data_IF_012682115994
#
_entry.id   IF_012682115994
#
_cell.length_a   1.000
_cell.length_b   1.000
_cell.length_c   1.000
_cell.angle_alpha   90.00
_cell.angle_beta   90.00
_cell.angle_gamma   90.00
#
_symmetry.space_group_name_H-M   'P 1'
#
loop_
_entity.id
_entity.type
_entity.pdbx_description
1 polymer ?
#
# COMPACT_ATOMS: atom_id res chain seq x y z
N UNK A 1 -32.15 5.95 62.59
CA UNK A 1 -32.36 6.62 62.04
C UNK A 1 -32.69 6.46 60.28
N UNK A 2 -33.44 5.80 59.99
CA UNK A 2 -34.88 6.65 59.29
C UNK A 2 -34.17 7.65 57.80
N UNK A 3 -34.23 7.95 56.79
CA UNK A 3 -35.51 7.12 56.57
C UNK A 3 -35.36 6.95 55.10
N UNK A 4 -36.12 5.75 54.32
CA UNK A 4 -36.75 6.03 53.26
C UNK A 4 -38.38 6.39 53.05
N UNK A 5 -39.19 6.12 52.48
CA UNK A 5 -39.00 5.95 50.68
C UNK A 5 -39.32 6.94 50.19
N UNK A 6 -40.00 7.53 49.16
CA UNK A 6 -41.21 6.55 48.66
C UNK A 6 -41.39 6.44 47.46
N UNK A 7 -42.14 5.19 47.11
CA UNK A 7 -42.87 5.16 45.80
C UNK A 7 -43.84 5.69 45.35
N UNK A 8 -44.55 5.88 44.06
CA UNK A 8 -46.09 6.35 43.89
C UNK A 8 -46.55 4.89 42.34
N UNK A 9 -47.59 4.15 42.89
CA UNK A 9 -48.48 3.70 42.18
C UNK A 9 -49.30 4.78 41.67
N UNK A 10 -49.79 4.34 40.64
CA UNK A 10 -51.12 3.73 40.64
C UNK A 10 -51.86 3.73 38.66
N UNK A 11 -52.88 3.16 38.71
CA UNK A 11 -53.82 2.81 38.44
C UNK A 11 -53.69 2.43 36.32
N UNK A 12 -53.96 1.10 36.44
CA UNK A 12 -54.59 0.59 34.61
C UNK A 12 -55.98 1.42 34.57
N UNK A 13 -56.29 1.41 33.05
CA UNK A 13 -57.44 0.75 32.88
C UNK A 13 -57.76 0.45 31.43
N UNK A 14 -57.87 -1.03 30.55
CA UNK A 14 -58.05 -1.47 30.08
C UNK A 14 -59.09 -0.71 29.10
N UNK A 15 -58.49 -1.31 27.25
CA UNK A 15 -59.59 -1.77 26.51
C UNK A 15 -60.11 -0.23 25.75
N UNK A 16 -59.53 -0.84 24.20
CA UNK A 16 -60.22 -0.98 23.26
C UNK A 16 -59.63 -1.71 21.73
N UNK A 17 -59.88 -2.75 21.10
CA UNK A 17 -59.63 -3.36 20.06
C UNK A 17 -60.53 -2.52 18.67
N UNK A 18 -59.62 -1.98 17.91
CA UNK A 18 -60.49 -1.40 16.58
C UNK A 18 -59.56 -1.98 15.44
N UNK A 19 -60.09 -3.18 14.83
CA UNK A 19 -59.14 -4.07 13.89
C UNK A 19 -60.05 -3.55 12.20
N UNK A 20 -58.66 -2.87 11.34
CA UNK A 20 -59.06 -2.93 10.01
C UNK A 20 -58.08 -3.49 9.49
N UNK A 21 -58.87 -4.31 8.03
CA UNK A 21 -58.29 -5.33 7.38
C UNK A 21 -57.85 -4.10 6.46
N UNK A 22 -56.51 -4.39 6.11
CA UNK A 22 -55.81 -4.39 4.78
C UNK A 22 -55.14 -5.56 4.08
N UNK A 23 -55.48 -6.33 3.17
CA UNK A 23 -54.79 -7.75 2.14
C UNK A 23 -53.53 -7.45 1.71
N UNK A 24 -52.89 -8.31 1.18
CA UNK A 24 -51.55 -8.25 0.91
C UNK A 24 -52.13 -8.41 -0.68
N UNK A 25 -51.53 -7.82 -1.12
CA UNK A 25 -51.30 -7.69 -2.54
C UNK A 25 -49.55 -8.62 -2.92
N UNK A 26 -49.21 -9.24 -3.84
CA UNK A 26 -48.14 -9.92 -4.19
C UNK A 26 -47.18 -9.02 -4.81
N UNK A 27 -46.19 -10.14 -4.71
CA UNK A 27 -44.77 -9.22 -6.03
C UNK A 27 -43.95 -8.03 -6.00
N UNK A 28 -42.96 -8.56 -5.07
CA UNK A 28 -41.33 -8.25 -5.72
C UNK A 28 -40.62 -9.26 -4.92
N UNK A 29 -40.20 -10.01 -5.79
CA UNK A 29 -39.19 -11.02 -4.90
C UNK A 29 -37.88 -10.56 -5.84
N UNK A 30 -37.02 -9.99 -5.14
CA UNK A 30 -35.31 -9.95 -5.97
C UNK A 30 -34.32 -9.45 -4.81
N UNK A 31 -34.15 -9.65 -3.72
CA UNK A 31 -32.94 -9.55 -2.73
C UNK A 31 -32.03 -10.24 -2.54
N UNK A 32 -32.28 -12.10 -2.92
CA UNK A 32 -31.60 -13.01 -2.87
C UNK A 32 -30.13 -13.40 -3.63
N UNK A 33 -30.18 -12.59 -4.88
CA UNK A 33 -28.66 -12.98 -5.77
C UNK A 33 -27.17 -12.49 -4.99
N UNK A 34 -27.28 -11.34 -4.65
CA UNK A 34 -25.82 -10.67 -4.34
C UNK A 34 -25.25 -10.95 -3.61
N UNK A 35 -25.63 -11.73 -2.11
CA UNK A 35 -24.78 -12.06 -1.22
C UNK A 35 -24.35 -13.45 -1.62
N UNK A 36 -24.98 -14.14 -2.34
CA UNK A 36 -24.09 -15.85 -2.84
C UNK A 36 -22.83 -15.64 -4.17
N UNK A 37 -22.14 -14.43 -4.51
CA UNK A 37 -21.44 -14.45 -5.15
C UNK A 37 -20.03 -14.24 -4.48
N UNK A 38 -19.91 -13.62 -3.60
CA UNK A 38 -18.84 -13.38 -2.75
C UNK A 38 -18.30 -14.61 -1.68
N UNK A 39 -19.10 -15.29 -1.30
CA UNK A 39 -19.30 -16.41 -0.49
C UNK A 39 -18.39 -17.47 -1.19
N UNK A 40 -18.58 -17.39 -2.88
CA UNK A 40 -17.51 -18.09 -3.37
C UNK A 40 -16.37 -18.24 -3.85
N UNK A 41 -16.07 -17.39 -4.32
CA UNK A 41 -14.50 -16.97 -4.77
C UNK A 41 -13.78 -16.77 -3.36
N UNK A 42 -14.24 -16.32 -2.27
CA UNK A 42 -13.53 -16.42 -1.48
C UNK A 42 -13.75 -18.20 -0.37
N UNK A 43 -14.17 -18.70 -1.08
CA UNK A 43 -14.23 -20.72 -0.90
C UNK A 43 -13.14 -21.22 -1.66
N UNK A 44 -12.81 -20.81 -2.63
CA UNK A 44 -11.85 -20.77 -3.86
C UNK A 44 -10.47 -20.56 -3.32
N UNK A 45 -10.58 -19.19 -2.77
CA UNK A 45 -8.99 -18.77 -2.38
C UNK A 45 -8.32 -19.21 -1.52
N UNK A 46 -9.30 -20.74 -0.61
CA UNK A 46 -8.62 -21.41 0.64
C UNK A 46 -8.03 -22.68 -0.04
N UNK A 47 -8.17 -23.22 -0.72
CA UNK A 47 -7.90 -24.23 -0.69
C UNK A 47 -7.08 -24.56 -2.11
N UNK A 48 -6.35 -23.57 -3.27
CA UNK A 48 -5.67 -23.64 -4.30
C UNK A 48 -4.21 -22.65 -3.38
N UNK A 49 -2.94 -22.97 -4.03
CA UNK A 49 -2.16 -21.83 -3.66
C UNK A 49 -2.14 -20.72 -4.47
N UNK A 50 -1.35 -19.45 -3.94
CA UNK A 50 -1.63 -18.43 -4.61
C UNK A 50 -1.33 -18.42 -6.04
N UNK A 51 -0.17 -19.04 -6.45
CA UNK A 51 0.44 -19.54 -8.35
C UNK A 51 -0.73 -19.99 -9.24
N UNK A 52 -1.72 -20.82 -8.36
CA UNK A 52 -2.81 -21.21 -9.03
C UNK A 52 -4.11 -20.14 -9.34
N UNK A 53 -3.97 -19.19 -8.70
CA UNK A 53 -5.34 -18.06 -8.76
C UNK A 53 -5.07 -17.26 -9.86
N UNK A 54 -6.27 -16.96 -10.81
CA UNK A 54 -6.84 -16.40 -12.02
C UNK A 54 -5.62 -15.31 -12.45
N UNK A 55 -5.86 -14.31 -11.21
CA UNK A 55 -4.98 -13.18 -11.30
C UNK A 55 -3.50 -13.46 -11.36
N UNK A 56 -3.02 -14.36 -10.92
CA UNK A 56 -1.71 -15.06 -11.16
C UNK A 56 -1.35 -15.61 -12.90
N UNK A 57 -2.33 -16.31 -13.29
CA UNK A 57 -2.20 -17.08 -14.39
C UNK A 57 -2.30 -15.68 -15.42
N UNK A 58 -2.91 -14.82 -14.98
CA UNK A 58 -3.19 -13.96 -15.95
C UNK A 58 -2.18 -13.21 -16.19
N UNK A 59 -1.64 -12.27 -14.88
CA UNK A 59 -0.19 -11.94 -14.89
C UNK A 59 0.98 -12.11 -15.34
N UNK A 60 1.02 -13.44 -15.32
CA UNK A 60 2.10 -14.00 -15.49
C UNK A 60 2.16 -14.75 -16.89
N UNK A 61 1.34 -14.38 -17.68
CA UNK A 61 0.94 -14.24 -19.19
C UNK A 61 1.12 -13.29 -20.10
N UNK A 62 0.68 -12.01 -19.55
CA UNK A 62 0.28 -10.67 -19.51
C UNK A 62 1.58 -9.98 -19.79
N UNK A 63 2.05 -10.06 -18.33
CA UNK A 63 3.31 -9.00 -18.00
C UNK A 63 4.80 -9.70 -17.59
N UNK A 64 4.31 -10.87 -17.39
CA UNK A 64 5.28 -11.64 -16.95
C UNK A 64 6.56 -12.24 -17.63
N UNK A 65 6.31 -11.65 -19.09
CA UNK A 65 7.72 -11.80 -20.22
C UNK A 65 8.68 -10.48 -20.27
N UNK A 66 7.49 -9.22 -19.96
CA UNK A 66 7.98 -8.31 -20.11
C UNK A 66 8.62 -7.69 -18.29
N UNK A 67 8.29 -8.31 -17.28
CA UNK A 67 9.16 -7.83 -16.10
C UNK A 67 10.58 -9.14 -16.33
N UNK A 68 10.37 -10.21 -16.73
CA UNK A 68 11.42 -10.71 -16.40
C UNK A 68 12.60 -9.94 -17.48
N UNK A 69 12.08 -9.83 -18.15
CA UNK A 69 13.13 -9.21 -19.55
C UNK A 69 13.92 -7.59 -18.96
N UNK A 70 13.15 -7.27 -18.44
CA UNK A 70 13.06 -5.84 -17.90
C UNK A 70 14.14 -6.22 -16.54
N UNK A 71 13.75 -6.94 -15.71
CA UNK A 71 14.88 -7.60 -14.36
C UNK A 71 16.18 -7.95 -15.12
N UNK A 72 16.29 -8.86 -16.17
CA UNK A 72 17.46 -9.56 -16.52
C UNK A 72 18.36 -8.24 -17.26
N UNK A 73 17.85 -7.23 -18.08
CA UNK A 73 18.34 -6.11 -18.27
C UNK A 73 18.74 -5.31 -16.65
N UNK A 74 17.93 -4.75 -15.86
CA UNK A 74 18.88 -4.57 -14.88
C UNK A 74 19.98 -4.83 -14.06
N UNK A 75 19.59 -6.48 -14.16
CA UNK A 75 21.18 -7.29 -13.71
C UNK A 75 22.29 -7.00 -14.36
N UNK A 76 22.44 -6.86 -15.91
CA UNK A 76 23.16 -7.26 -16.69
C UNK A 76 23.74 -5.26 -16.67
N UNK A 77 22.96 -4.53 -16.33
CA UNK A 77 23.45 -3.13 -16.09
C UNK A 77 24.14 -3.02 -15.04
N UNK A 78 23.62 -3.68 -13.86
CA UNK A 78 24.27 -3.82 -12.58
C UNK A 78 25.64 -4.69 -12.54
N UNK A 79 25.58 -4.98 -13.67
CA UNK A 79 26.90 -6.01 -13.44
C UNK A 79 28.07 -4.99 -14.51
N UNK A 80 27.34 -4.77 -15.62
CA UNK A 80 28.35 -3.33 -15.99
C UNK A 80 29.37 -1.98 -14.73
N UNK A 81 28.16 -1.47 -14.65
CA UNK A 81 28.56 -0.97 -13.22
C UNK A 81 29.43 -1.06 -12.04
N UNK A 82 29.16 -2.27 -12.29
CA UNK A 82 30.16 -3.18 -10.75
C UNK A 82 31.52 -3.49 -10.85
N UNK A 83 31.26 -4.23 -12.32
CA UNK A 83 32.88 -4.85 -13.10
C UNK A 83 33.56 -3.80 -13.59
N UNK A 84 33.30 -3.21 -14.76
CA UNK A 84 33.62 -2.15 -15.68
C UNK A 84 33.60 -0.46 -15.38
N UNK A 85 32.58 -0.29 -14.54
CA UNK A 85 32.46 1.11 -14.14
C UNK A 85 32.10 2.28 -15.29
N UNK A 86 30.56 1.43 -15.99
CA UNK A 86 30.19 1.90 -16.86
C UNK A 86 29.11 3.08 -17.03
N UNK A 87 29.25 4.41 -17.44
CA UNK A 87 28.63 5.12 -17.02
C UNK A 87 26.97 5.48 -17.62
N UNK A 88 27.47 4.55 -18.79
CA UNK A 88 26.14 4.55 -19.72
C UNK A 88 25.22 3.90 -18.91
N UNK A 89 25.92 2.67 -18.28
CA UNK A 89 24.91 1.63 -17.70
C UNK A 89 24.26 2.60 -16.34
N UNK A 90 24.38 3.19 -15.56
CA UNK A 90 24.22 4.12 -14.68
C UNK A 90 22.98 5.17 -15.23
N UNK A 91 22.61 5.60 -16.23
CA UNK A 91 21.80 6.33 -16.92
C UNK A 91 20.91 5.46 -17.40
N UNK A 92 21.15 3.69 -18.16
CA UNK A 92 20.46 3.04 -18.58
C UNK A 92 18.89 2.53 -17.71
N UNK A 93 20.00 2.66 -16.22
CA UNK A 93 19.12 1.97 -15.30
C UNK A 93 18.21 2.68 -14.75
N UNK A 94 18.01 4.35 -14.88
CA UNK A 94 17.16 4.77 -14.29
C UNK A 94 15.64 4.51 -16.05
N UNK A 95 16.20 4.39 -16.80
CA UNK A 95 14.93 4.55 -17.98
C UNK A 95 14.55 2.76 -17.55
N UNK A 96 15.25 2.04 -17.47
CA UNK A 96 14.46 0.55 -16.99
C UNK A 96 13.85 0.53 -15.81
N UNK A 97 13.91 1.15 -14.86
CA UNK A 97 13.73 0.71 -13.19
C UNK A 97 12.15 2.10 -13.21
N UNK A 98 12.32 3.00 -13.75
CA UNK A 98 10.85 3.89 -14.48
C UNK A 98 9.78 2.98 -15.35
N UNK A 99 10.49 1.86 -16.11
CA UNK A 99 9.52 1.38 -17.50
C UNK A 99 9.10 -0.26 -16.56
N UNK A 100 9.92 -0.78 -15.66
CA UNK A 100 9.57 -1.70 -14.86
C UNK A 100 8.10 -1.45 -13.33
N UNK A 101 8.53 -0.07 -12.78
CA UNK A 101 7.72 0.18 -11.87
C UNK A 101 6.65 0.79 -12.44
N UNK A 102 6.34 1.13 -13.74
CA UNK A 102 5.48 1.34 -14.34
C UNK A 102 4.26 0.18 -14.72
N UNK A 103 5.07 -0.85 -15.06
CA UNK A 103 3.84 -2.12 -15.04
C UNK A 103 3.68 -2.14 -13.41
N UNK A 104 4.47 -2.67 -12.13
CA UNK A 104 4.15 -2.56 -10.92
C UNK A 104 2.63 -1.36 -10.57
N UNK A 105 3.11 -0.52 -11.24
CA UNK A 105 2.08 0.96 -10.81
C UNK A 105 0.70 0.41 -11.43
N UNK A 106 0.45 -0.65 -12.63
CA UNK A 106 -0.72 -1.56 -13.06
C UNK A 106 -1.03 -2.76 -12.53
N UNK A 107 -0.24 -3.55 -11.53
CA UNK A 107 -0.57 -4.58 -11.02
C UNK A 107 -0.73 -4.72 -9.77
N UNK A 108 -0.03 -3.92 -9.21
CA UNK A 108 -0.29 -4.19 -7.47
C UNK A 108 -1.78 -3.71 -7.03
N UNK A 109 -2.11 -3.05 -7.11
CA UNK A 109 -3.57 -2.28 -7.22
C UNK A 109 -4.91 -3.44 -7.91
N UNK A 110 -4.61 -4.21 -8.72
CA UNK A 110 -5.56 -5.15 -9.14
C UNK A 110 -6.07 -5.83 -7.97
N UNK A 111 -5.74 -7.03 -7.42
CA UNK A 111 -5.87 -7.32 -6.22
C UNK A 111 -5.72 -7.71 -5.29
N UNK A 112 -5.88 -6.75 -4.53
CA UNK A 112 -5.32 -6.34 -2.93
C UNK A 112 -4.73 -7.41 -2.12
N UNK A 113 -5.41 -8.48 -2.08
CA UNK A 113 -5.50 -10.25 -1.67
C UNK A 113 -4.56 -10.80 -2.39
N UNK A 114 -4.22 -11.10 -3.58
CA UNK A 114 -3.08 -11.41 -4.30
C UNK A 114 -1.65 -10.76 -3.86
N UNK A 115 -1.74 -9.71 -3.87
CA UNK A 115 -0.69 -8.59 -3.81
C UNK A 115 0.07 -8.77 -2.45
N UNK A 116 -0.93 -8.64 -1.55
CA UNK A 116 -0.31 -9.29 -0.30
C UNK A 116 0.15 -10.11 0.13
N UNK A 117 -0.73 -11.43 -0.51
CA UNK A 117 -0.39 -12.53 -0.42
C UNK A 117 1.11 -13.19 -0.74
N UNK A 118 1.30 -12.18 -2.57
CA UNK A 118 2.87 -12.47 -2.72
C UNK A 118 3.60 -11.97 -3.16
N UNK A 119 3.28 -10.91 -1.87
CA UNK A 119 4.08 -10.15 -1.41
C UNK A 119 4.68 -9.40 -2.48
N UNK A 120 3.49 -8.78 -3.55
CA UNK A 120 4.42 -8.08 -4.77
C UNK A 120 4.89 -6.93 -4.24
N UNK A 121 4.78 -6.07 -3.19
CA UNK A 121 5.64 -4.91 -2.56
C UNK A 121 6.86 -5.18 -2.44
N UNK A 122 7.45 -6.24 -1.71
CA UNK A 122 8.86 -6.25 -1.49
C UNK A 122 9.26 -6.65 -3.07
N UNK A 123 8.71 -7.45 -4.15
CA UNK A 123 9.27 -7.56 -5.35
C UNK A 123 9.67 -6.56 -6.22
N UNK A 124 8.29 -5.27 -6.14
CA UNK A 124 8.56 -4.10 -6.78
C UNK A 124 9.97 -3.35 -5.79
N UNK A 125 9.74 -3.21 -4.52
CA UNK A 125 11.42 -2.61 -4.01
C UNK A 125 12.43 -3.20 -4.44
N UNK A 126 12.75 -4.19 -4.43
CA UNK A 126 13.67 -5.18 -4.58
C UNK A 126 14.15 -4.97 -6.07
N UNK A 127 13.60 -5.12 -7.13
CA UNK A 127 13.64 -5.46 -8.31
C UNK A 127 13.75 -3.84 -9.17
N UNK A 128 12.97 -3.13 -8.47
CA UNK A 128 12.72 -1.70 -9.39
C UNK A 128 13.95 -0.42 -8.98
N UNK A 129 13.82 -0.89 -7.35
CA UNK A 129 14.77 0.50 -6.86
C UNK A 129 15.64 -0.14 -6.14
N UNK A 130 15.38 -1.09 -5.03
CA UNK A 130 16.70 -1.36 -3.64
C UNK A 130 17.78 -2.13 -4.72
N UNK A 131 17.83 -3.27 -5.71
CA UNK A 131 19.11 -3.45 -5.94
C UNK A 131 19.73 -2.52 -6.80
N UNK A 132 19.03 -1.69 -7.60
CA UNK A 132 19.79 -0.95 -8.30
C UNK A 132 20.81 0.49 -7.47
N UNK A 133 19.87 0.39 -7.00
CA UNK A 133 20.49 1.71 -5.66
C UNK A 133 21.77 1.54 -4.73
N UNK A 134 21.82 0.05 -4.85
CA UNK A 134 23.19 -0.28 -3.81
C UNK A 134 23.75 -0.76 -4.83
N UNK A 135 23.83 -0.80 -5.86
CA UNK A 135 24.59 -0.94 -6.92
C UNK A 135 25.30 0.24 -6.96
N UNK A 136 24.26 1.59 -7.59
CA UNK A 136 24.91 2.86 -7.87
C UNK A 136 24.89 3.54 -6.52
N UNK A 137 25.14 3.35 -4.95
CA UNK A 137 25.81 3.48 -3.92
C UNK A 137 26.88 3.05 -4.04
N UNK A 138 27.36 2.04 -4.40
CA UNK A 138 28.96 1.28 -3.89
C UNK A 138 29.65 1.90 -5.60
N UNK A 139 28.93 2.22 -6.53
CA UNK A 139 29.95 2.98 -7.42
C UNK A 139 29.98 4.27 -7.32
N UNK A 140 29.35 4.98 -6.21
CA UNK A 140 29.09 6.12 -6.25
C UNK A 140 30.33 6.56 -4.94
N UNK A 141 30.66 5.74 -4.21
CA UNK A 141 31.83 5.46 -2.99
C UNK A 141 33.14 5.48 -3.70
N UNK A 142 33.10 4.86 -4.68
CA UNK A 142 34.69 4.81 -5.35
C UNK A 142 35.30 6.54 -5.74
N UNK A 143 36.79 6.04 -5.34
CA UNK A 143 37.45 7.33 -5.74
C UNK A 143 37.66 8.28 -7.34
N UNK A 144 36.96 7.19 -8.04
CA UNK A 144 37.08 7.75 -9.51
C UNK A 144 36.38 8.82 -9.95
N UNK A 145 36.76 9.30 -11.00
CA UNK A 145 36.13 10.21 -11.54
C UNK A 145 34.53 10.13 -12.04
N UNK A 146 34.04 8.61 -12.33
CA UNK A 146 33.02 8.19 -12.27
C UNK A 146 32.14 8.28 -11.05
N UNK A 147 32.75 8.53 -9.83
CA UNK A 147 31.66 8.55 -8.45
C UNK A 147 30.84 9.44 -9.17
N UNK A 148 31.21 10.59 -9.42
CA UNK A 148 29.99 11.85 -9.90
C UNK A 148 28.79 11.70 -10.39
N UNK A 149 29.02 10.81 -11.23
CA UNK A 149 28.14 10.37 -12.43
C UNK A 149 27.20 9.25 -11.81
N UNK A 150 27.70 8.60 -10.83
CA UNK A 150 26.94 7.53 -10.27
C UNK A 150 26.05 7.80 -9.43
N UNK A 151 26.92 9.33 -8.33
CA UNK A 151 26.40 9.94 -7.26
C UNK A 151 24.55 10.66 -7.99
N UNK A 152 24.80 11.20 -9.32
CA UNK A 152 24.07 11.78 -9.88
C UNK A 152 22.82 10.73 -10.47
N UNK A 153 23.50 9.89 -10.87
CA UNK A 153 22.04 8.80 -11.38
C UNK A 153 21.64 7.78 -9.53
N UNK A 154 22.17 8.35 -9.00
CA UNK A 154 21.71 7.67 -8.07
C UNK A 154 20.52 8.32 -7.03
N UNK A 155 20.93 9.64 -7.02
CA UNK A 155 19.52 11.17 -6.81
C UNK A 155 18.39 10.91 -7.50
N UNK A 156 19.26 10.75 -9.00
CA UNK A 156 17.88 10.61 -10.06
C UNK A 156 16.87 9.51 -9.62
N UNK A 157 17.11 8.46 -9.48
CA UNK A 157 16.69 7.16 -8.91
C UNK A 157 16.07 6.96 -7.63
N UNK A 158 16.50 7.74 -6.68
CA UNK A 158 16.17 8.15 -5.47
C UNK A 158 14.93 8.93 -5.54
N UNK A 159 14.62 9.89 -6.53
CA UNK A 159 13.56 11.04 -6.86
C UNK A 159 12.59 10.05 -7.70
N UNK A 160 12.98 9.20 -8.36
CA UNK A 160 11.86 8.53 -9.17
C UNK A 160 11.22 7.57 -8.48
N UNK A 161 12.00 7.13 -7.56
CA UNK A 161 11.14 6.03 -6.11
C UNK A 161 10.35 7.25 -5.56
N UNK A 162 10.43 7.99 -4.82
CA UNK A 162 9.60 8.70 -4.03
C UNK A 162 8.55 9.26 -5.11
N UNK A 163 8.67 9.90 -6.09
CA UNK A 163 7.82 10.08 -7.31
C UNK A 163 6.48 9.08 -7.70
N UNK A 164 7.30 7.88 -7.56
CA UNK A 164 6.46 6.36 -8.09
C UNK A 164 5.84 6.01 -6.86
N UNK A 165 5.95 6.41 -5.59
CA UNK A 165 5.12 5.46 -4.57
C UNK A 165 4.39 6.64 -3.91
N UNK A 166 4.29 8.28 -4.45
CA UNK A 166 3.31 8.95 -4.45
C UNK A 166 2.25 8.82 -4.88
N UNK A 167 2.39 8.47 -6.52
CA UNK A 167 1.58 8.10 -7.63
C UNK A 167 0.85 6.61 -7.52
N UNK A 168 1.21 5.55 -6.61
CA UNK A 168 1.11 4.40 -6.15
C UNK A 168 0.24 4.92 -4.93
N UNK A 169 0.09 5.38 -4.38
CA UNK A 169 -0.55 5.95 -2.94
C UNK A 169 -1.91 6.55 -3.50
N UNK A 170 -1.72 7.49 -3.91
CA UNK A 170 -2.73 8.10 -4.59
C UNK A 170 -3.98 7.40 -5.64
N UNK A 171 -3.21 6.38 -6.33
CA UNK A 171 -3.53 5.24 -6.67
C UNK A 171 -4.82 4.01 -6.02
N UNK A 172 -4.02 3.72 -4.58
CA UNK A 172 -4.66 2.85 -4.10
C UNK A 172 -6.00 3.52 -3.61
N UNK A 173 -5.75 4.82 -3.22
CA UNK A 173 -7.08 6.00 -2.49
C UNK A 173 -7.94 5.68 -3.54
N UNK A 174 -7.85 6.04 -4.75
CA UNK A 174 -8.61 6.02 -5.54
C UNK A 174 -9.27 4.39 -6.25
N UNK A 175 -8.34 3.70 -6.39
CA UNK A 175 -8.41 2.31 -6.84
C UNK A 175 -9.79 1.22 -5.11
N UNK A 176 -9.46 1.63 -3.52
CA UNK A 176 -9.56 0.79 -2.76
C UNK A 176 -11.09 2.06 -1.93
N UNK A 177 -10.99 3.10 -2.88
CA UNK A 177 -12.24 4.50 -1.86
C UNK A 177 -12.23 4.64 -0.52
N UNK A 178 -10.73 4.69 -0.13
CA UNK A 178 -10.34 5.44 1.57
C UNK A 178 -9.34 6.77 0.76
N UNK A 179 -9.18 7.23 2.35
CA UNK A 179 -8.42 8.48 2.33
C UNK A 179 -7.10 7.60 3.39
N UNK A 180 -6.15 7.93 2.96
CA UNK A 180 -4.57 7.42 3.78
C UNK A 180 -4.57 8.05 5.29
N UNK A 181 -5.06 9.19 5.31
CA UNK A 181 -5.16 10.25 6.26
C UNK A 181 -5.31 9.58 7.85
N UNK A 182 -7.00 8.91 6.87
CA UNK A 182 -8.23 8.87 7.75
C UNK A 182 -7.69 7.68 8.55
N UNK A 183 -6.29 7.20 8.51
CA UNK A 183 -5.90 5.76 8.89
C UNK A 183 -4.48 6.33 10.04
N UNK A 184 -3.95 7.32 9.58
CA UNK A 184 -2.92 7.55 10.48
C UNK A 184 -3.48 8.27 11.65
N UNK A 185 -2.62 7.62 12.97
CA UNK A 185 -2.68 8.07 14.24
C UNK A 185 -2.38 9.39 14.31
N UNK A 186 -1.54 10.15 13.14
CA UNK A 186 -1.62 11.42 13.87
C UNK A 186 -1.53 12.24 12.49
N UNK A 187 -3.01 12.86 12.11
CA UNK A 187 -3.53 13.14 10.73
C UNK A 187 -2.45 15.08 10.41
N UNK A 188 -1.64 15.55 11.74
CA UNK A 188 -0.85 16.72 11.28
C UNK A 188 0.59 16.07 11.20
N UNK A 189 1.32 15.08 10.54
CA UNK A 189 2.45 14.69 10.13
C UNK A 189 3.33 13.54 11.46
N UNK A 190 4.05 14.17 12.08
CA UNK A 190 4.72 13.89 13.34
C UNK A 190 3.98 14.42 14.94
N UNK A 191 3.82 13.28 15.77
CA UNK A 191 4.05 14.15 16.96
C UNK A 191 4.90 15.39 17.73
N UNK A 192 4.36 16.42 18.27
CA UNK A 192 5.58 16.73 18.78
C UNK A 192 6.49 16.06 19.64
N UNK A 193 7.45 16.58 19.47
CA UNK A 193 8.95 16.05 20.11
C UNK A 193 9.21 15.85 21.56
N UNK A 194 7.97 16.10 22.57
CA UNK A 194 7.30 15.52 23.72
C UNK A 194 6.68 14.70 24.03
N UNK A 195 6.66 13.76 25.38
CA UNK A 195 5.96 12.77 25.94
C UNK A 195 4.55 12.35 25.49
N UNK A 196 4.44 14.01 25.52
CA UNK A 196 2.87 13.59 25.96
C UNK A 196 1.87 13.66 24.35
N UNK A 197 2.81 14.63 23.53
CA UNK A 197 2.56 14.93 21.39
C UNK A 197 2.62 13.29 21.47
N UNK A 198 3.23 12.96 21.75
CA UNK A 198 4.00 10.92 21.51
C UNK A 198 2.86 10.02 21.87
N UNK A 199 2.03 10.54 23.20
CA UNK A 199 0.93 9.34 23.84
C UNK A 199 -0.49 9.87 23.34
N UNK A 200 -0.71 10.77 23.32
CA UNK A 200 -1.85 11.97 23.20
C UNK A 200 -2.21 11.76 21.34
N UNK A 201 -2.93 10.79 21.15
CA UNK A 201 -3.84 10.19 19.80
C UNK A 201 -5.49 11.16 20.17
N UNK A 202 -5.30 12.29 19.85
CA UNK A 202 -6.65 13.16 19.53
C UNK A 202 -7.73 12.08 18.88
N UNK A 203 -7.27 11.90 17.84
CA UNK A 203 -8.00 11.07 16.91
C UNK A 203 -7.31 9.72 16.95
N UNK A 204 -8.44 9.01 17.43
CA UNK A 204 -8.06 7.11 17.35
C UNK A 204 -8.01 6.86 16.02
N UNK A 205 -6.97 5.76 15.42
CA UNK A 205 -6.43 5.85 14.14
C UNK A 205 -7.99 5.01 13.88
N UNK A 206 -8.85 5.08 12.83
CA UNK A 206 -10.06 4.38 12.16
C UNK A 206 -9.47 2.97 12.00
N UNK A 207 -9.96 1.99 12.33
CA UNK A 207 -10.07 0.57 12.31
C UNK A 207 -10.71 0.04 11.04
N UNK A 208 -9.82 -0.68 10.49
CA UNK A 208 -10.69 -0.75 8.55
C UNK A 208 -11.66 -1.79 8.95
N UNK A 209 -13.11 -1.65 9.34
CA UNK A 209 -13.84 -2.48 9.03
C UNK A 209 -14.21 -3.89 7.69
N UNK A 210 -14.25 -2.90 6.79
CA UNK A 210 -13.76 -3.27 5.37
C UNK A 210 -12.61 -4.38 5.41
N UNK A 211 -12.60 -5.85 5.13
CA UNK A 211 -11.21 -6.51 5.12
C UNK A 211 -10.45 -6.26 4.02
N UNK A 212 -10.91 -5.56 2.18
CA UNK A 212 -10.15 -5.08 1.33
C UNK A 212 -9.28 -3.56 2.11
N UNK A 213 -10.04 -2.85 2.20
CA UNK A 213 -9.18 -1.83 2.57
C UNK A 213 -8.25 -2.04 3.74
N UNK A 214 -8.77 -2.94 4.54
CA UNK A 214 -7.43 -3.64 5.50
C UNK A 214 -5.98 -4.21 5.43
N UNK A 215 -6.56 -4.84 3.88
CA UNK A 215 -5.45 -5.49 3.81
C UNK A 215 -4.52 -4.79 2.40
N UNK A 216 -5.19 -3.88 1.70
CA UNK A 216 -4.74 -2.50 1.55
C UNK A 216 -3.82 -1.46 2.64
N UNK A 217 -4.09 -1.41 3.63
CA UNK A 217 -3.49 -0.52 4.41
C UNK A 217 -2.51 -1.15 5.08
N UNK A 218 -2.35 -2.72 5.22
CA UNK A 218 -1.10 -3.77 5.41
C UNK A 218 0.27 -3.60 4.64
N UNK A 219 -0.31 -3.16 2.83
CA UNK A 219 0.09 -3.61 2.20
C UNK A 219 0.91 -1.97 1.93
N UNK A 220 0.02 -0.36 2.37
CA UNK A 220 0.71 0.47 1.69
C UNK A 220 1.75 0.28 3.58
N UNK A 221 1.55 -0.19 4.74
CA UNK A 221 2.33 -0.08 5.17
C UNK A 221 3.66 -1.14 5.49
N UNK A 222 3.87 -1.89 4.01
CA UNK A 222 5.30 -2.43 3.82
C UNK A 222 5.90 -1.05 2.70
N UNK A 223 4.81 -0.81 1.68
CA UNK A 223 5.80 0.44 1.35
C UNK A 223 6.19 1.58 1.77
N UNK A 224 5.45 2.05 2.65
CA UNK A 224 6.05 3.32 3.60
C UNK A 224 7.43 2.94 3.98
N UNK A 225 7.55 1.19 4.44
CA UNK A 225 8.90 1.23 4.62
C UNK A 225 10.35 1.27 3.89
N UNK A 226 9.65 1.01 2.58
CA UNK A 226 10.46 1.67 1.42
C UNK A 226 10.42 2.77 0.67
N UNK A 227 9.86 3.77 1.37
CA UNK A 227 9.62 5.15 1.57
C UNK A 227 10.53 5.76 2.37
N UNK A 228 10.48 5.39 3.27
CA UNK A 228 11.40 5.27 4.63
C UNK A 228 12.92 5.05 4.41
N UNK A 229 13.12 3.64 3.65
CA UNK A 229 14.38 3.62 2.83
C UNK A 229 14.67 4.74 1.71
N UNK A 230 14.12 5.10 0.96
CA UNK A 230 14.18 6.18 -0.23
C UNK A 230 14.64 7.19 0.41
N UNK A 231 14.21 7.90 1.43
CA UNK A 231 14.53 8.82 2.16
C UNK A 231 15.85 8.75 3.17
N UNK A 232 15.79 8.16 3.58
CA UNK A 232 17.32 7.87 4.48
C UNK A 232 18.39 7.63 3.54
N UNK A 233 18.14 7.05 1.98
CA UNK A 233 19.61 6.98 1.26
C UNK A 233 19.55 8.33 0.57
N UNK A 234 18.28 9.38 0.21
CA UNK A 234 18.35 10.84 -0.08
C UNK A 234 18.94 11.46 1.05
N UNK A 235 18.83 11.14 2.15
CA UNK A 235 19.21 12.26 2.98
C UNK A 235 20.84 11.95 3.42
N UNK A 236 21.75 10.56 3.02
CA UNK A 236 23.00 10.00 2.88
C UNK A 236 23.29 10.88 2.04
N UNK A 237 22.86 10.86 0.76
CA UNK A 237 23.30 10.99 -1.13
C UNK A 237 23.21 12.65 -1.02
N UNK A 238 22.56 13.16 -0.61
CA UNK A 238 22.65 14.94 -0.07
C UNK A 238 23.29 15.30 1.01
N UNK A 239 23.42 15.21 1.64
CA UNK A 239 24.39 15.57 3.50
C UNK A 239 23.12 16.32 3.75
N UNK A 240 22.14 16.58 3.33
CA UNK A 240 20.71 17.13 3.82
C UNK A 240 20.00 15.90 5.27
N UNK A 241 20.53 15.94 6.46
CA UNK A 241 19.83 15.29 7.80
C UNK A 241 18.16 15.98 7.96
N UNK A 242 17.89 16.31 6.55
CA UNK A 242 16.43 16.78 6.83
C UNK A 242 15.47 15.22 6.58
N UNK A 243 14.63 14.50 7.48
CA UNK A 243 13.91 13.74 7.56
C UNK A 243 12.53 14.07 7.58
N UNK A 244 11.88 15.60 7.52
CA UNK A 244 10.86 15.80 7.53
C UNK A 244 9.52 15.36 6.47
N UNK A 245 10.39 14.34 5.60
CA UNK A 245 9.40 13.63 4.33
C UNK A 245 9.55 12.52 4.48
N UNK A 246 10.30 11.87 5.27
CA UNK A 246 10.09 10.50 5.83
C UNK A 246 8.79 9.62 6.34
N UNK A 247 7.66 10.42 6.45
CA UNK A 247 6.47 9.72 6.87
C UNK A 247 5.47 9.85 6.43
N UNK A 248 5.31 9.09 4.85
CA UNK A 248 4.50 8.33 4.28
C UNK A 248 4.74 7.07 4.25
#
# INVERSE_FOLDING_TARGET
MLKKPPQLEHVERTSQNSAERRTPSPDVASEGALKKSNNKSNKFRKDLPPTEWPIHVEISKSEGPEIEALNDKLNQLIERITESADLSAGEEILLVSNTLSKLYLQIVPRDISYTYTMNLEQHLWKQCFHTSIEALRAASNSVDDASRVFRSSLIKLIHQGLDFYARLFNKYEMVFEFLIEDYLYWQTGLPADDFLGCVLVDSGAHEAADPVIKVALLSLQRMAVSVGDLQRYNAIVTGIKNYSNAWL
#
